data_IF_251158799549
#
_entry.id   IF_251158799549
#
_cell.length_a   1.000
_cell.length_b   1.000
_cell.length_c   1.000
_cell.angle_alpha   90.00
_cell.angle_beta   90.00
_cell.angle_gamma   90.00
#
_symmetry.space_group_name_H-M   'P 1'
#
loop_
_entity.id
_entity.type
_entity.pdbx_description
1 polymer ?
#
# COMPACT_ATOMS: atom_id res chain seq x y z
N UNK A 1 -4.03 9.04 -11.11
CA UNK A 1 -2.45 8.88 -10.45
C UNK A 1 -1.16 9.96 -10.78
N UNK A 2 -1.40 9.57 -11.86
CA UNK A 2 -0.24 11.10 -12.56
C UNK A 2 -0.50 12.61 -12.06
N UNK A 3 -1.75 13.02 -12.15
CA UNK A 3 -1.98 13.79 -11.05
C UNK A 3 -1.84 14.16 -9.43
N UNK A 4 -2.07 12.80 -9.13
CA UNK A 4 -1.44 12.51 -7.21
C UNK A 4 0.18 13.24 -7.38
N UNK A 5 0.81 12.22 -8.13
CA UNK A 5 2.22 12.07 -8.02
C UNK A 5 3.02 13.44 -8.04
N UNK A 6 2.68 14.15 -9.10
CA UNK A 6 3.39 14.81 -9.87
C UNK A 6 3.21 16.67 -8.73
N UNK A 7 1.55 16.72 -8.22
CA UNK A 7 1.32 17.95 -8.03
C UNK A 7 1.69 18.43 -6.64
N UNK A 8 2.32 17.44 -5.49
CA UNK A 8 3.12 18.15 -4.60
C UNK A 8 4.62 18.08 -5.07
N UNK A 9 5.29 17.81 -6.08
CA UNK A 9 6.19 17.70 -6.40
C UNK A 9 6.23 19.36 -7.06
N UNK A 10 5.75 19.59 -8.08
CA UNK A 10 5.60 20.84 -8.75
C UNK A 10 5.22 22.20 -7.89
N UNK A 11 4.62 21.98 -6.70
CA UNK A 11 4.08 22.89 -5.87
C UNK A 11 6.13 23.22 -5.16
N UNK A 12 6.28 22.12 -4.58
CA UNK A 12 7.37 22.20 -3.88
C UNK A 12 8.89 22.65 -4.94
N UNK A 13 8.63 22.47 -6.11
CA UNK A 13 9.65 23.18 -7.04
C UNK A 13 9.17 24.42 -6.87
N UNK A 14 8.13 25.47 -7.21
CA UNK A 14 7.79 26.17 -6.80
C UNK A 14 7.98 27.61 -6.01
N UNK A 15 7.94 27.02 -4.45
CA UNK A 15 8.29 27.33 -3.27
C UNK A 15 10.15 27.15 -3.14
N UNK A 16 10.24 26.24 -3.83
CA UNK A 16 12.32 26.17 -3.13
C UNK A 16 12.01 24.82 -2.42
N UNK A 17 11.19 24.20 -2.13
CA UNK A 17 11.41 23.38 -1.10
C UNK A 17 12.60 21.75 -1.29
N UNK A 18 13.47 21.86 -1.20
CA UNK A 18 14.25 20.82 -1.27
C UNK A 18 14.16 19.52 -0.70
N UNK A 19 13.79 19.70 0.89
CA UNK A 19 13.28 18.38 1.51
C UNK A 19 12.48 17.77 1.32
N UNK A 20 12.14 17.94 0.34
CA UNK A 20 10.77 17.62 0.28
C UNK A 20 10.97 16.68 -1.62
N UNK A 21 11.83 17.32 -2.30
CA UNK A 21 12.17 17.29 -3.50
C UNK A 21 13.32 16.07 -3.42
N UNK A 22 14.57 15.89 -2.59
CA UNK A 22 14.86 14.78 -2.07
C UNK A 22 14.28 13.33 -1.59
N UNK A 23 13.22 13.53 -0.63
CA UNK A 23 12.62 12.39 -0.50
C UNK A 23 11.77 12.07 -1.64
N UNK A 24 10.98 12.57 -2.11
CA UNK A 24 10.19 12.52 -3.54
C UNK A 24 10.97 11.56 -4.61
N UNK A 25 12.14 12.06 -4.81
CA UNK A 25 13.27 11.60 -5.71
C UNK A 25 13.47 10.36 -5.41
N UNK A 26 13.82 9.88 -4.10
CA UNK A 26 14.25 8.72 -3.37
C UNK A 26 13.17 7.55 -3.66
N UNK A 27 11.96 8.29 -2.91
CA UNK A 27 10.60 7.42 -3.30
C UNK A 27 10.46 7.03 -4.30
N UNK A 28 10.21 7.97 -5.64
CA UNK A 28 10.17 7.45 -6.97
C UNK A 28 11.17 6.51 -7.71
N UNK A 29 12.92 6.80 -7.22
CA UNK A 29 13.37 6.32 -7.79
C UNK A 29 13.17 4.00 -7.11
N UNK A 30 12.76 4.32 -6.05
CA UNK A 30 12.90 2.69 -5.72
C UNK A 30 11.68 2.17 -5.74
N UNK A 31 10.83 2.82 -5.87
CA UNK A 31 9.44 2.40 -6.56
C UNK A 31 9.33 2.09 -8.24
N UNK A 32 10.12 3.07 -8.44
CA UNK A 32 10.08 2.63 -10.08
C UNK A 32 10.96 0.90 -10.45
N UNK A 33 12.34 1.28 -9.38
CA UNK A 33 12.85 -0.37 -9.25
C UNK A 33 12.05 -1.37 -8.89
N UNK A 34 11.19 -1.24 -7.91
CA UNK A 34 10.34 -2.53 -7.45
C UNK A 34 9.28 -2.50 -8.66
N UNK A 35 8.58 -1.92 -9.20
CA UNK A 35 7.72 -1.55 -10.56
C UNK A 35 8.61 -2.51 -11.50
N UNK A 36 9.77 -2.14 -11.93
CA UNK A 36 10.54 -3.18 -13.07
C UNK A 36 10.72 -4.42 -12.84
N UNK A 37 10.26 -4.52 -11.31
CA UNK A 37 10.85 -6.63 -11.24
C UNK A 37 9.37 -6.86 -11.48
N UNK A 38 8.20 -6.00 -10.85
CA UNK A 38 7.26 -6.65 -11.03
C UNK A 38 6.80 -6.90 -12.41
N UNK A 39 7.50 -5.86 -13.30
CA UNK A 39 7.08 -6.16 -14.54
C UNK A 39 8.25 -7.14 -15.41
N UNK A 40 9.31 -7.98 -14.51
CA UNK A 40 9.85 -8.86 -15.63
C UNK A 40 9.29 -9.94 -15.75
N UNK A 41 9.79 -10.42 -17.08
CA UNK A 41 9.05 -11.70 -17.71
C UNK A 41 10.51 -12.63 -18.08
N UNK A 42 10.39 -13.81 -17.52
CA UNK A 42 9.01 -14.46 -16.60
C UNK A 42 9.76 -14.02 -15.67
N UNK A 43 8.34 -14.25 -14.27
CA UNK A 43 8.15 -13.86 -13.26
C UNK A 43 8.98 -14.57 -12.69
N UNK A 44 10.18 -14.63 -11.75
CA UNK A 44 11.21 -14.86 -10.97
C UNK A 44 10.04 -15.43 -9.48
N UNK A 45 10.15 -16.64 -9.04
CA UNK A 45 9.93 -16.79 -7.93
C UNK A 45 10.28 -16.08 -6.35
N UNK A 46 11.35 -14.98 -6.30
CA UNK A 46 11.60 -14.65 -5.42
C UNK A 46 10.47 -12.97 -5.60
N UNK A 47 10.41 -12.98 -6.69
CA UNK A 47 10.02 -11.51 -6.58
C UNK A 47 8.64 -10.98 -6.23
N UNK A 48 7.37 -12.00 -6.28
CA UNK A 48 6.62 -11.22 -5.48
C UNK A 48 6.87 -11.08 -4.39
N UNK A 49 7.42 -11.95 -2.90
CA UNK A 49 7.70 -11.67 -2.25
C UNK A 49 8.29 -10.77 -1.68
N UNK A 50 9.76 -10.44 -2.46
CA UNK A 50 10.24 -9.26 -2.38
C UNK A 50 9.24 -7.87 -2.51
N UNK A 51 8.05 -8.22 -3.83
CA UNK A 51 7.33 -6.81 -4.17
C UNK A 51 6.69 -6.55 -3.08
N UNK A 52 5.80 -7.02 -1.92
CA UNK A 52 4.81 -7.35 -1.24
C UNK A 52 5.58 -6.91 -0.30
N UNK A 53 6.56 -7.62 0.22
CA UNK A 53 7.13 -7.34 1.15
C UNK A 53 8.32 -6.24 1.36
N UNK A 54 8.40 -5.18 0.40
CA UNK A 54 8.31 -3.60 0.52
C UNK A 54 7.37 -2.92 0.76
N UNK A 55 6.18 -2.92 -0.05
CA UNK A 55 5.15 -2.34 0.02
C UNK A 55 4.51 -2.58 1.69
N UNK A 56 4.32 -3.69 2.22
CA UNK A 56 4.34 -3.89 3.43
C UNK A 56 5.05 -3.47 3.78
N UNK A 57 6.57 -2.88 4.13
CA UNK A 57 7.65 -1.93 4.96
C UNK A 57 7.20 -0.63 4.58
N UNK A 58 7.05 -0.67 3.69
CA UNK A 58 6.32 0.91 3.43
C UNK A 58 5.62 1.54 3.86
N UNK A 59 4.05 0.62 4.21
CA UNK A 59 2.84 0.85 4.56
C UNK A 59 3.47 0.90 6.37
N UNK A 60 3.50 0.37 6.63
CA UNK A 60 4.58 0.28 8.50
C UNK A 60 5.27 1.62 8.12
N UNK A 61 5.99 2.03 7.76
CA UNK A 61 6.59 3.65 8.06
C UNK A 61 6.03 4.30 7.73
N UNK A 62 5.24 4.76 6.62
CA UNK A 62 4.20 5.68 6.35
C UNK A 62 3.08 5.82 7.77
N UNK A 63 2.63 4.89 7.86
CA UNK A 63 1.95 4.57 9.00
C UNK A 63 1.89 5.11 10.40
N UNK A 64 3.38 4.66 10.53
CA UNK A 64 4.25 5.17 11.69
C UNK A 64 4.44 6.60 11.87
N UNK A 65 4.90 6.82 10.46
CA UNK A 65 5.09 8.47 10.43
C UNK A 65 4.09 9.37 10.40
N UNK A 66 3.00 9.09 10.16
CA UNK A 66 1.54 9.35 10.24
C UNK A 66 1.06 9.57 11.81
N UNK A 67 0.99 8.44 12.40
CA UNK A 67 0.80 8.60 13.69
C UNK A 67 1.83 9.42 14.41
N UNK A 68 3.19 9.34 14.30
CA UNK A 68 3.79 9.88 15.38
C UNK A 68 3.78 11.37 14.76
N UNK A 69 3.59 11.73 13.46
CA UNK A 69 3.01 13.37 13.37
C UNK A 69 1.85 13.81 13.95
N UNK A 70 0.96 12.88 13.71
CA UNK A 70 -0.34 13.37 15.02
C UNK A 70 0.02 13.49 16.35
N UNK A 71 0.77 12.74 16.46
CA UNK A 71 1.10 12.79 18.44
C UNK A 71 2.06 13.86 18.86
N UNK A 72 2.43 14.37 17.55
CA UNK A 72 3.11 15.65 17.82
C UNK A 72 2.22 16.61 17.82
N UNK A 73 1.40 16.30 16.91
CA UNK A 73 0.43 17.82 16.94
C UNK A 73 -0.68 17.86 17.74
N UNK A 74 -0.91 16.38 18.49
CA UNK A 74 -1.99 16.69 19.40
C UNK A 74 -1.05 17.44 20.91
N UNK A 75 -0.05 16.93 20.96
CA UNK A 75 1.12 17.42 21.90
C UNK A 75 1.45 18.87 22.08
N UNK A 76 1.32 19.18 21.10
CA UNK A 76 1.45 20.31 20.61
C UNK A 76 0.88 21.66 21.25
N UNK A 77 -0.92 21.09 20.50
CA UNK A 77 -2.09 21.54 21.41
C UNK A 77 -2.42 21.52 23.04
N UNK A 78 -1.92 20.46 23.27
CA UNK A 78 -2.36 20.10 24.61
C UNK A 78 -1.14 20.63 25.90
N UNK A 79 -0.28 20.77 25.06
CA UNK A 79 1.21 21.22 25.83
C UNK A 79 1.41 22.53 26.06
N UNK A 80 1.14 23.60 24.84
CA UNK A 80 1.22 24.87 24.67
C UNK A 80 -0.09 25.73 24.31
N UNK A 81 -0.29 26.22 25.17
CA UNK A 81 -1.43 27.24 25.43
C UNK A 81 -1.70 27.91 24.07
N UNK A 82 -3.00 28.28 22.98
CA UNK A 82 -2.89 28.82 21.96
C UNK A 82 -2.20 30.10 22.00
N UNK A 83 -2.34 31.00 22.90
CA UNK A 83 -2.36 32.16 23.68
C UNK A 83 -0.74 32.53 23.88
N UNK A 84 -0.19 31.75 24.06
CA UNK A 84 1.44 31.84 24.63
C UNK A 84 2.10 32.20 23.30
N UNK A 85 3.17 33.52 23.07
CA UNK A 85 3.87 33.55 22.12
C UNK A 85 5.11 32.47 21.98
N UNK A 86 4.78 31.14 22.37
CA UNK A 86 5.88 30.12 22.29
C UNK A 86 6.21 29.80 20.75
N UNK A 87 6.80 29.67 20.05
CA UNK A 87 6.87 29.10 18.41
C UNK A 87 6.55 28.05 18.33
N UNK A 88 4.89 27.85 17.89
CA UNK A 88 4.79 26.34 17.95
C UNK A 88 5.66 25.36 16.45
N UNK A 89 6.55 25.18 17.24
CA UNK A 89 7.92 24.32 15.85
C UNK A 89 7.41 22.93 16.12
N UNK A 90 6.84 22.52 17.56
CA UNK A 90 6.16 21.04 17.52
C UNK A 90 5.08 20.64 16.37
N UNK A 91 4.13 21.54 16.32
CA UNK A 91 2.93 21.47 15.71
C UNK A 91 3.59 21.57 14.36
N UNK A 92 4.11 22.35 14.11
CA UNK A 92 5.05 22.62 12.69
C UNK A 92 5.60 21.49 11.74
N UNK A 93 6.47 20.88 12.50
CA UNK A 93 6.98 19.27 12.60
C UNK A 93 5.78 17.89 12.60
N UNK A 94 5.07 18.34 13.56
CA UNK A 94 3.84 17.08 13.28
C UNK A 94 2.94 17.24 12.41
N UNK A 95 2.82 18.20 11.57
CA UNK A 95 2.10 18.07 10.46
C UNK A 95 2.86 18.00 9.03
N UNK A 96 4.15 18.52 9.29
CA UNK A 96 4.85 17.95 7.84
C UNK A 96 4.63 16.49 7.86
N UNK A 97 5.32 15.45 9.40
CA UNK A 97 5.24 14.34 9.58
C UNK A 97 3.77 13.14 8.82
N UNK A 98 2.96 14.45 9.71
CA UNK A 98 1.34 13.73 8.93
C UNK A 98 1.72 13.72 7.57
N UNK A 99 1.75 14.70 6.82
CA UNK A 99 1.70 15.04 5.37
C UNK A 99 2.36 14.05 5.01
N UNK A 100 3.58 13.92 4.94
CA UNK A 100 4.32 13.13 4.20
C UNK A 100 4.37 11.72 4.68
N UNK A 101 4.04 11.63 5.65
CA UNK A 101 3.07 9.78 5.97
C UNK A 101 1.66 9.50 5.43
N UNK A 102 0.77 10.56 4.96
CA UNK A 102 -0.21 10.09 4.16
C UNK A 102 0.10 10.28 2.82
N UNK A 103 0.79 11.12 2.41
CA UNK A 103 1.00 11.54 1.08
C UNK A 103 1.61 10.30 0.38
N UNK A 104 2.55 9.76 1.09
CA UNK A 104 3.37 8.45 0.79
C UNK A 104 2.54 7.40 0.75
N UNK A 105 2.18 7.05 1.62
CA UNK A 105 1.01 6.43 1.88
C UNK A 105 0.25 5.72 0.86
N UNK A 106 -0.82 7.10 0.63
CA UNK A 106 -1.69 6.75 -0.93
C UNK A 106 -0.71 6.91 -2.13
N UNK A 107 0.40 6.90 -2.21
CA UNK A 107 1.15 6.74 -3.18
C UNK A 107 1.25 5.27 -3.33
N UNK A 108 2.37 4.78 -2.41
CA UNK A 108 2.66 3.65 -2.05
C UNK A 108 1.26 2.64 -2.38
N UNK A 109 0.38 3.17 -1.88
CA UNK A 109 -1.25 1.77 -1.92
C UNK A 109 -1.12 1.78 -3.07
N UNK A 110 -1.30 3.16 -4.27
CA UNK A 110 -1.74 3.31 -5.59
C UNK A 110 -0.47 1.77 -6.25
N UNK A 111 0.71 2.17 -6.16
CA UNK A 111 1.51 1.62 -6.93
C UNK A 111 1.49 0.00 -6.59
N UNK A 112 1.82 -0.10 -5.16
CA UNK A 112 0.93 -1.54 -4.69
C UNK A 112 0.08 -2.64 -5.52
N UNK A 113 -1.14 -1.84 -5.55
CA UNK A 113 -2.11 -2.18 -6.22
C UNK A 113 -1.95 -2.52 -7.92
N UNK A 114 -1.10 -1.77 -9.00
CA UNK A 114 -0.84 -1.51 -9.92
C UNK A 114 0.28 -2.64 -10.18
N UNK A 115 1.29 -2.44 -8.99
CA UNK A 115 2.31 -4.47 -9.06
C UNK A 115 1.70 -5.44 -9.14
N UNK A 116 0.70 -5.55 -8.14
CA UNK A 116 -0.24 -6.52 -8.24
C UNK A 116 -1.08 -7.41 -9.36
N UNK A 117 -1.53 -6.00 -9.78
CA UNK A 117 -2.19 -6.27 -11.17
C UNK A 117 -1.65 -6.68 -12.32
N UNK A 118 0.18 -6.39 -11.98
CA UNK A 118 1.15 -6.56 -13.43
C UNK A 118 1.27 -8.40 -13.25
N UNK A 119 1.74 -8.43 -12.09
CA UNK A 119 2.13 -9.49 -11.38
C UNK A 119 0.70 -10.82 -12.15
N UNK A 120 -0.86 -10.55 -11.33
CA UNK A 120 -1.31 -11.33 -11.79
C UNK A 120 -1.31 -11.29 -13.56
N UNK A 121 -1.85 -10.68 -14.39
CA UNK A 121 -1.70 -10.77 -15.50
C UNK A 121 -0.98 -11.70 -15.77
N UNK A 122 0.75 -11.41 -15.28
CA UNK A 122 1.79 -12.68 -16.00
C UNK A 122 1.80 -13.94 -15.54
N UNK A 123 0.48 -14.24 -14.19
CA UNK A 123 0.69 -15.38 -13.78
C UNK A 123 -0.25 -16.56 -15.01
N UNK A 124 -1.19 -15.04 -15.37
CA UNK A 124 -2.11 -15.93 -16.65
C UNK A 124 -3.46 -15.78 -16.51
N UNK A 125 -3.71 -15.05 -15.16
CA UNK A 125 -5.01 -14.69 -14.97
C UNK A 125 -5.58 -13.54 -15.62
N UNK A 126 -5.20 -13.58 -17.09
CA UNK A 126 -6.16 -12.29 -17.80
C UNK A 126 -6.45 -13.33 -19.03
N UNK A 127 -7.27 -14.47 -18.71
CA UNK A 127 -8.49 -15.35 -19.48
C UNK A 127 -9.67 -14.30 -18.88
N UNK A 128 -10.41 -14.09 -20.50
CA UNK A 128 -11.56 -13.80 -20.45
C UNK A 128 -12.61 -14.62 -19.30
N UNK A 129 -13.57 -13.99 -19.02
CA UNK A 129 -14.74 -14.55 -17.73
C UNK A 129 -14.73 -16.01 -18.00
N UNK A 130 -14.52 -16.72 -19.38
CA UNK A 130 -15.08 -17.79 -19.76
C UNK A 130 -13.82 -19.14 -20.01
N UNK A 131 -12.78 -18.51 -20.11
CA UNK A 131 -11.53 -19.42 -20.48
C UNK A 131 -10.98 -20.07 -18.95
N UNK A 132 -11.26 -21.42 -19.09
CA UNK A 132 -10.71 -22.45 -18.20
C UNK A 132 -9.22 -22.10 -17.93
N UNK A 133 -8.62 -21.98 -16.76
CA UNK A 133 -6.92 -21.37 -16.33
C UNK A 133 -6.20 -23.05 -17.13
N UNK A 134 -6.13 -23.62 -18.33
CA UNK A 134 -5.20 -24.22 -18.85
C UNK A 134 -4.15 -24.48 -18.17
N UNK A 135 -3.52 -24.29 -16.69
CA UNK A 135 -2.31 -24.58 -16.17
C UNK A 135 -2.31 -25.53 -14.86
N UNK A 136 -2.32 -26.92 -15.35
CA UNK A 136 -2.22 -27.89 -14.48
C UNK A 136 -0.34 -27.41 -13.47
N UNK A 137 -0.73 -26.50 -11.83
CA UNK A 137 -0.03 -26.09 -11.75
C UNK A 137 0.19 -27.71 -10.84
N UNK A 138 1.62 -27.78 -10.79
CA UNK A 138 2.38 -29.15 -10.09
C UNK A 138 1.73 -29.30 -8.51
N UNK A 139 1.26 -30.19 -7.54
CA UNK A 139 0.57 -29.84 -6.36
C UNK A 139 1.67 -29.26 -4.98
N UNK A 140 3.07 -28.96 -5.47
CA UNK A 140 4.13 -28.89 -4.89
C UNK A 140 4.60 -27.49 -5.33
N UNK A 141 3.85 -26.79 -6.22
CA UNK A 141 4.35 -25.72 -6.22
C UNK A 141 3.50 -24.29 -6.10
N UNK A 142 3.77 -23.25 -5.68
CA UNK A 142 3.05 -22.65 -5.28
C UNK A 142 2.34 -21.37 -6.36
N UNK A 143 1.04 -21.52 -6.41
CA UNK A 143 0.39 -20.79 -7.77
C UNK A 143 0.79 -19.28 -7.53
N UNK A 144 1.51 -18.35 -6.99
CA UNK A 144 1.89 -16.85 -6.96
C UNK A 144 2.97 -16.85 -6.84
N UNK A 145 4.24 -17.67 -6.60
CA UNK A 145 5.43 -17.58 -6.72
C UNK A 145 6.46 -18.50 -7.14
N UNK A 146 5.52 -19.23 -8.20
CA UNK A 146 5.85 -20.87 -8.29
C UNK A 146 7.42 -21.61 -7.50
N UNK A 147 7.34 -20.92 -6.37
CA UNK A 147 8.44 -22.02 -5.34
C UNK A 147 7.91 -23.17 -4.86
N UNK A 148 8.38 -24.12 -4.56
CA UNK A 148 8.14 -25.95 -3.44
C UNK A 148 7.32 -25.20 -2.60
N UNK A 149 6.29 -25.99 -2.13
CA UNK A 149 5.63 -25.81 -0.78
C UNK A 149 6.16 -27.27 -0.47
N UNK A 150 7.07 -26.87 0.77
CA UNK A 150 7.37 -27.85 2.15
C UNK A 150 5.80 -28.59 2.09
N UNK A 151 5.46 -29.08 2.34
CA UNK A 151 4.45 -30.39 2.95
C UNK A 151 4.52 -30.48 4.16
N UNK A 152 3.67 -29.63 5.04
CA UNK A 152 3.88 -30.09 6.40
C UNK A 152 3.83 -31.59 6.42
N UNK A 153 4.97 -32.42 6.96
CA UNK A 153 4.71 -33.35 7.59
C UNK A 153 3.97 -33.29 9.13
N UNK A 154 3.12 -33.75 9.02
CA UNK A 154 2.85 -34.15 10.51
C UNK A 154 3.89 -34.31 11.48
N UNK A 155 4.02 -32.81 12.52
CA UNK A 155 4.79 -32.99 14.05
C UNK A 155 4.29 -33.71 14.54
N UNK A 156 5.15 -35.12 14.80
CA UNK A 156 5.75 -35.64 15.99
C UNK A 156 7.15 -34.59 16.52
N UNK A 157 6.43 -33.75 17.38
CA UNK A 157 7.07 -33.06 18.76
C UNK A 157 8.50 -33.63 18.74
N UNK A 158 9.77 -33.11 18.25
CA UNK A 158 11.09 -32.69 18.91
C UNK A 158 11.37 -31.46 18.22
N UNK A 159 11.71 -30.73 19.65
CA UNK A 159 12.84 -30.14 19.41
C UNK A 159 13.71 -28.98 18.57
N UNK A 160 13.32 -27.61 18.91
CA UNK A 160 14.60 -26.32 18.64
C UNK A 160 15.12 -25.82 16.84
N UNK A 161 14.83 -24.62 16.67
CA UNK A 161 15.44 -23.48 16.31
C UNK A 161 14.20 -22.10 16.18
N UNK A 162 14.36 -21.27 16.89
CA UNK A 162 13.83 -20.30 16.96
C UNK A 162 13.69 -19.29 15.56
N UNK A 163 14.17 -19.43 14.85
CA UNK A 163 14.65 -18.75 13.39
C UNK A 163 14.36 -19.10 11.72
N UNK A 164 13.45 -19.94 11.38
CA UNK A 164 12.88 -20.55 10.75
C UNK A 164 11.23 -20.14 10.55
N UNK A 165 10.94 -19.05 10.68
CA UNK A 165 9.88 -18.28 10.36
C UNK A 165 9.41 -18.37 8.84
N UNK A 166 9.82 -19.82 7.93
CA UNK A 166 9.85 -19.93 6.60
C UNK A 166 8.74 -20.76 6.22
N UNK A 167 7.52 -20.62 5.51
CA UNK A 167 6.70 -21.48 4.55
C UNK A 167 5.84 -21.81 5.62
N UNK A 168 4.72 -21.73 6.32
CA UNK A 168 3.95 -22.39 6.40
C UNK A 168 2.86 -21.98 5.45
N UNK A 169 2.44 -23.06 4.89
CA UNK A 169 1.67 -23.32 3.44
C UNK A 169 0.05 -23.24 4.06
N UNK A 170 -1.30 -22.99 3.59
CA UNK A 170 -2.19 -22.56 3.67
C UNK A 170 -2.70 -22.99 2.36
N UNK A 171 -3.61 -23.86 3.02
CA UNK A 171 -4.97 -24.54 2.05
C UNK A 171 -5.68 -23.12 2.08
N UNK A 172 -6.87 -23.32 0.58
CA UNK A 172 -7.89 -22.68 0.46
C UNK A 172 -9.22 -23.19 0.70
N UNK A 173 -10.23 -22.43 0.72
CA UNK A 173 -11.71 -24.03 0.69
C UNK A 173 -11.97 -24.32 -0.51
N UNK A 174 -10.96 -23.71 -1.96
CA UNK A 174 -11.19 -24.51 -3.09
C UNK A 174 -9.76 -25.31 -3.35
N UNK A 175 -9.17 -25.64 -1.91
CA UNK A 175 -7.77 -27.19 -1.84
C UNK A 175 -6.74 -26.67 -2.47
N UNK A 176 -6.57 -25.33 -3.23
CA UNK A 176 -5.28 -24.85 -3.60
C UNK A 176 -4.27 -24.35 -2.52
N UNK A 177 -3.37 -24.83 -2.46
CA UNK A 177 -2.19 -24.92 -1.63
C UNK A 177 -1.66 -23.38 -2.07
N UNK A 178 -1.05 -21.93 -1.10
CA UNK A 178 0.00 -21.05 -1.43
C UNK A 178 0.61 -21.21 -0.22
N UNK A 179 1.54 -20.27 -0.36
CA UNK A 179 2.39 -19.84 1.05
C UNK A 179 1.82 -18.70 1.87
N UNK A 180 1.66 -18.96 2.32
CA UNK A 180 1.08 -17.90 4.07
C UNK A 180 1.01 -16.45 3.12
N UNK A 181 2.54 -16.23 3.17
CA UNK A 181 3.03 -14.65 3.00
C UNK A 181 2.66 -14.13 1.26
N UNK A 182 2.69 -15.42 0.45
CA UNK A 182 2.23 -15.32 -1.30
C UNK A 182 0.51 -14.91 -0.99
N UNK A 183 -0.30 -15.52 -0.60
CA UNK A 183 -1.73 -15.12 -0.43
C UNK A 183 -1.86 -14.03 0.94
N UNK A 184 -1.30 -13.58 1.47
CA UNK A 184 -1.54 -12.47 1.98
C UNK A 184 -1.09 -11.81 0.92
N UNK A 185 -0.29 -11.76 0.48
CA UNK A 185 0.73 -10.17 -0.38
C UNK A 185 -0.55 -10.57 -1.52
N UNK A 186 -1.13 -11.41 -2.40
CA UNK A 186 -2.47 -11.37 -2.83
C UNK A 186 -3.93 -10.50 -2.59
N UNK A 187 -3.70 -10.84 -1.40
CA UNK A 187 -5.61 -10.89 -0.61
C UNK A 187 -5.23 -9.03 0.06
N UNK A 188 -4.25 -8.82 0.58
CA UNK A 188 -3.95 -7.56 1.23
C UNK A 188 -3.72 -6.00 0.51
N UNK A 189 -2.23 -6.61 -0.25
CA UNK A 189 -1.47 -5.79 -0.72
C UNK A 189 -2.16 -5.90 -2.25
N UNK A 190 -2.67 -7.01 -2.99
CA UNK A 190 -3.06 -6.60 -3.79
C UNK A 190 -5.11 -6.35 -3.77
N UNK A 191 -5.42 -6.63 -3.03
CA UNK A 191 -7.03 -6.11 -2.95
C UNK A 191 -8.14 -7.28 -3.78
N UNK A 192 -7.10 -8.76 -3.78
CA UNK A 192 -7.99 -9.61 -4.65
C UNK A 192 -8.78 -10.84 -3.59
N UNK A 193 -9.61 -10.51 -4.14
CA UNK A 193 -10.58 -11.99 -2.93
C UNK A 193 -11.09 -12.90 -3.74
N UNK A 194 -10.31 -13.63 -4.64
CA UNK A 194 -10.38 -14.36 -5.33
C UNK A 194 -9.02 -15.37 -5.34
N UNK A 195 -9.23 -16.68 -5.56
CA UNK A 195 -8.18 -17.69 -5.49
C UNK A 195 -7.74 -17.47 -6.63
N UNK A 196 -5.71 -17.13 -7.08
CA UNK A 196 -4.94 -17.39 -8.29
C UNK A 196 -4.81 -18.82 -8.75
N UNK A 197 -5.98 -19.41 -8.79
CA UNK A 197 -5.62 -20.37 -9.40
C UNK A 197 -6.97 -21.25 -10.52
N UNK A 198 -8.06 -21.42 -9.42
CA UNK A 198 -9.51 -21.61 -9.88
C UNK A 198 -10.76 -20.27 -10.03
N UNK A 199 -10.30 -18.99 -9.41
CA UNK A 199 -10.59 -17.56 -9.83
C UNK A 199 -12.08 -17.78 -8.29
N UNK A 200 -12.07 -18.92 -7.55
CA UNK A 200 -13.15 -19.04 -6.37
C UNK A 200 -13.05 -17.85 -5.51
N UNK A 201 -14.29 -17.37 -4.92
CA UNK A 201 -13.56 -16.37 -3.88
C UNK A 201 -13.23 -16.76 -2.31
N UNK A 202 -12.28 -16.09 -1.92
CA UNK A 202 -11.91 -16.83 -0.87
C UNK A 202 -12.87 -16.18 0.50
N UNK A 203 -12.64 -16.88 1.64
CA UNK A 203 -13.26 -16.53 2.68
C UNK A 203 -11.96 -16.12 3.57
N UNK A 204 -11.64 -14.83 3.41
CA UNK A 204 -10.52 -13.76 4.12
C UNK A 204 -10.49 -14.21 5.67
N UNK A 205 -11.60 -14.03 6.18
CA UNK A 205 -12.19 -14.16 7.25
C UNK A 205 -11.37 -15.58 8.43
N UNK A 206 -11.99 -16.40 7.39
CA UNK A 206 -11.52 -18.19 8.36
C UNK A 206 -10.22 -18.67 7.84
N UNK A 207 -9.22 -17.73 6.81
CA UNK A 207 -7.76 -18.00 6.65
C UNK A 207 -7.29 -17.30 6.96
N UNK A 208 -7.53 -16.12 8.03
CA UNK A 208 -6.76 -14.89 8.68
C UNK A 208 -7.57 -14.11 9.60
N UNK A 209 -6.74 -14.87 10.55
CA UNK A 209 -7.72 -13.97 12.41
C UNK A 209 -6.73 -13.50 13.00
N UNK A 210 -6.03 -12.43 12.04
CA UNK A 210 -4.98 -11.63 12.66
C UNK A 210 -5.41 -10.35 12.95
N UNK A 211 -5.58 -9.69 14.06
CA UNK A 211 -6.03 -8.14 14.40
C UNK A 211 -5.00 -7.44 13.69
N UNK A 212 -4.01 -7.32 13.20
CA UNK A 212 -3.37 -6.53 11.73
C UNK A 212 -4.31 -6.34 10.56
N UNK A 213 -5.06 -7.10 10.26
CA UNK A 213 -6.09 -7.13 9.17
C UNK A 213 -6.74 -5.64 9.18
N UNK A 214 -7.83 -5.67 10.59
CA UNK A 214 -8.37 -4.57 10.72
C UNK A 214 -7.72 -3.18 10.84
N UNK A 215 -6.04 -3.03 11.26
CA UNK A 215 -5.60 -2.33 11.63
C UNK A 215 -5.44 -1.81 9.79
N UNK A 216 -5.29 -2.38 8.86
CA UNK A 216 -4.42 -2.34 7.35
C UNK A 216 -5.98 -2.11 6.53
N UNK A 217 -7.35 -2.16 7.08
CA UNK A 217 -7.90 -1.72 6.18
C UNK A 217 -8.50 -0.19 6.57
N UNK A 218 -8.63 -0.42 7.83
CA UNK A 218 -9.03 0.81 8.57
C UNK A 218 -7.93 2.59 7.67
N UNK A 219 -6.82 1.75 8.03
CA UNK A 219 -5.66 2.58 7.32
C UNK A 219 -5.96 2.78 5.80
N UNK A 220 -6.39 1.81 5.62
CA UNK A 220 -6.58 2.35 3.72
C UNK A 220 -8.16 2.97 3.57
N UNK A 221 -9.15 2.69 4.35
CA UNK A 221 -10.25 3.62 4.05
C UNK A 221 -9.39 5.62 4.58
N UNK A 222 -8.90 5.40 5.43
CA UNK A 222 -8.42 7.12 5.84
C UNK A 222 -7.73 7.68 4.45
N UNK A 223 -6.71 6.55 3.45
CA UNK A 223 -6.18 7.07 2.46
C UNK A 223 -6.89 7.60 0.97
N UNK A 224 -7.57 6.39 1.39
CA UNK A 224 -9.15 7.02 0.24
C UNK A 224 -9.86 7.95 0.67
N UNK A 225 -9.91 8.22 2.15
CA UNK A 225 -10.42 9.62 2.24
C UNK A 225 -9.30 11.26 2.17
N UNK A 226 -8.42 10.57 2.39
CA UNK A 226 -7.22 11.51 1.99
C UNK A 226 -7.07 11.66 0.74
N UNK A 227 -6.74 10.88 -0.41
CA UNK A 227 -6.89 10.77 -1.38
C UNK A 227 -7.90 11.80 -2.68
N UNK A 228 -9.48 12.03 -1.59
CA UNK A 228 -10.31 12.69 -1.88
C UNK A 228 -9.79 13.75 -1.78
N UNK A 229 -9.78 14.57 -0.83
CA UNK A 229 -9.18 15.96 -0.24
C UNK A 229 -8.37 16.14 -1.27
N UNK A 230 -7.23 15.83 -1.77
CA UNK A 230 -5.98 16.29 -2.20
C UNK A 230 -6.57 16.83 -3.89
N UNK A 231 -7.03 15.80 -4.41
CA UNK A 231 -8.09 15.67 -5.55
C UNK A 231 -9.11 16.74 -5.88
N UNK A 232 -9.66 16.87 -4.95
CA UNK A 232 -10.73 17.78 -4.98
C UNK A 232 -10.29 19.55 -4.28
N UNK A 233 -9.15 19.44 -3.52
CA UNK A 233 -8.61 20.73 -2.97
C UNK A 233 -8.29 21.49 -4.39
N UNK A 234 -7.91 21.34 -5.56
CA UNK A 234 -7.97 22.56 -6.71
C UNK A 234 -8.57 22.55 -7.01
N UNK A 235 -9.82 21.99 -7.38
CA UNK A 235 -11.44 22.09 -7.84
C UNK A 235 -12.08 22.63 -7.10
N UNK A 236 -11.69 23.07 -5.66
CA UNK A 236 -12.85 23.67 -4.48
C UNK A 236 -11.97 25.24 -4.32
N UNK A 237 -11.04 25.31 -4.51
CA UNK A 237 -9.66 26.72 -4.60
C UNK A 237 -10.41 27.58 -6.02
N UNK A 238 -10.06 26.50 -7.57
CA UNK A 238 -10.47 27.62 -8.43
C UNK A 238 -12.30 27.75 -8.00
N UNK A 239 -12.99 26.92 -7.83
CA UNK A 239 -14.58 27.13 -7.85
C UNK A 239 -14.78 28.75 -7.25
N UNK A 240 -14.07 28.56 -5.77
CA UNK A 240 -14.22 29.50 -4.90
C UNK A 240 -13.34 30.98 -5.51
N UNK A 241 -12.16 30.79 -6.26
CA UNK A 241 -11.53 31.83 -7.19
C UNK A 241 -12.59 32.48 -7.86
N UNK A 242 -13.44 31.84 -8.96
CA UNK A 242 -14.04 31.82 -9.73
C UNK A 242 -15.58 32.56 -9.20
N UNK A 243 -16.44 32.23 -8.39
CA UNK A 243 -17.17 32.75 -6.76
C UNK A 243 -16.97 34.26 -6.31
N UNK A 244 -15.80 34.51 -6.20
CA UNK A 244 -15.16 35.83 -5.39
C UNK A 244 -14.84 36.79 -7.12
N UNK A 245 -14.58 36.22 -8.03
CA UNK A 245 -14.36 36.97 -9.02
C UNK A 245 -15.78 37.34 -9.71
N UNK A 246 -16.88 36.44 -9.47
CA UNK A 246 -17.89 36.71 -9.88
C UNK A 246 -19.31 37.46 -8.54
N UNK A 247 -18.38 37.43 -7.41
CA UNK A 247 -18.96 38.61 -6.07
C UNK A 247 -18.31 39.87 -7.05
N UNK A 248 -17.22 40.14 -7.30
CA UNK A 248 -16.61 41.40 -7.08
C UNK A 248 -17.01 42.09 -8.52
N UNK A 249 -17.40 41.36 -9.34
CA UNK A 249 -17.96 41.76 -10.79
C UNK A 249 -19.57 42.23 -10.98
N UNK A 250 -20.19 41.92 -9.97
CA UNK A 250 -21.90 42.44 -9.13
C UNK A 250 -21.83 43.84 -8.36
N UNK A 251 -20.51 44.18 -7.77
CA UNK A 251 -20.62 45.82 -7.00
C UNK A 251 -20.12 46.74 -7.77
N UNK A 252 -19.51 46.36 -9.11
CA UNK A 252 -19.25 47.44 -9.70
C UNK A 252 -20.35 47.60 -11.05
#
# INVERSE_FOLDING_TARGET
MFGLWTMPFLISLSVGFWRMIVVWSFWTLTTAYIIKQARAQPLQPRTPRFVYGWFYRSYQVCSNTAILGYVLLMADWLLIPVDSPTNHFLGQYGLLMAFYGFYFGVLGRDCSEMCADWMASMIGFTGKKDEIPSRHIHPNLCGICGGKLTKQEVLTESEVDEDETKDKTVSLTCEHLFHSWCIRGWTIVGKKDVCPICCEKVNLSSTFVNPWEKQSIWWGNILDVVRYFIVWNPIILYVANLFLRFAHTKET
#
